data_IF_236910432637
#
_entry.id   IF_236910432637
#
_cell.length_a   1.000
_cell.length_b   1.000
_cell.length_c   1.000
_cell.angle_alpha   90.00
_cell.angle_beta   90.00
_cell.angle_gamma   90.00
#
_symmetry.space_group_name_H-M   'P 1'
#
loop_
_entity.id
_entity.type
_entity.pdbx_description
1 polymer ?
#
# COMPACT_ATOMS: atom_id res chain seq x y z
N UNK A 1 -8.59 -19.18 -0.30
CA UNK A 1 -7.40 -18.64 1.28
C UNK A 1 -6.83 -17.63 1.35
N UNK A 2 -6.81 -17.07 2.34
CA UNK A 2 -6.11 -15.52 2.24
C UNK A 2 -5.00 -15.33 2.48
N UNK A 3 -3.88 -14.74 2.23
CA UNK A 3 -2.39 -15.01 1.74
C UNK A 3 -2.02 -13.64 2.24
N UNK A 4 -0.54 -13.70 2.73
CA UNK A 4 0.51 -12.35 2.15
C UNK A 4 0.78 -12.06 0.58
N UNK A 5 1.20 -10.93 0.77
CA UNK A 5 1.99 -10.26 -0.87
C UNK A 5 3.27 -9.68 -0.31
N UNK A 6 4.40 -10.31 -0.13
CA UNK A 6 5.62 -9.58 0.08
C UNK A 6 6.11 -9.22 -1.47
N UNK A 7 6.62 -7.91 -1.50
CA UNK A 7 6.50 -7.11 -3.02
C UNK A 7 8.86 -6.53 -1.95
N UNK A 8 9.62 -7.23 -2.90
CA UNK A 8 10.62 -6.50 -2.34
C UNK A 8 11.53 -5.89 -3.36
N UNK A 9 11.67 -4.75 -3.17
CA UNK A 9 11.85 -3.68 -4.20
C UNK A 9 13.37 -3.61 -4.45
N UNK A 10 14.43 -3.55 -3.75
CA UNK A 10 15.79 -4.08 -4.93
C UNK A 10 15.85 -5.23 -5.08
N UNK A 11 15.40 -6.28 -5.25
CA UNK A 11 15.66 -7.50 -6.17
C UNK A 11 13.62 -7.53 -7.26
N UNK A 12 13.10 -6.73 -7.30
CA UNK A 12 11.61 -6.72 -7.88
C UNK A 12 10.98 -7.91 -7.85
N UNK A 13 10.87 -8.66 -7.28
CA UNK A 13 10.00 -10.35 -6.74
C UNK A 13 9.03 -9.52 -6.13
N UNK A 14 7.82 -10.25 -6.27
CA UNK A 14 6.58 -10.57 -5.99
C UNK A 14 6.25 -11.65 -5.38
N UNK A 15 6.45 -11.89 -3.88
CA UNK A 15 5.97 -13.93 -3.71
C UNK A 15 4.71 -13.93 -2.88
N UNK A 16 3.42 -14.49 -3.23
CA UNK A 16 2.86 -14.95 -2.24
C UNK A 16 3.16 -16.16 -1.31
N UNK A 17 2.43 -15.64 0.13
CA UNK A 17 3.03 -16.89 1.46
C UNK A 17 2.00 -16.80 1.72
N UNK A 18 1.57 -17.95 2.98
CA UNK A 18 0.81 -18.14 4.04
C UNK A 18 0.71 -17.32 4.77
N UNK A 19 -0.42 -16.88 5.50
CA UNK A 19 -0.38 -16.21 6.51
C UNK A 19 0.64 -17.29 8.00
N UNK A 20 1.41 -16.60 8.35
CA UNK A 20 1.84 -16.97 9.49
C UNK A 20 1.21 -16.69 11.05
N UNK A 21 1.06 -17.95 11.75
CA UNK A 21 -0.11 -17.76 12.86
C UNK A 21 0.15 -17.14 13.83
N UNK A 22 0.96 -16.35 13.92
CA UNK A 22 1.21 -15.08 14.89
C UNK A 22 0.47 -13.85 14.38
N UNK A 23 0.25 -14.00 13.43
CA UNK A 23 -0.60 -12.88 12.24
C UNK A 23 -2.34 -13.50 12.28
N UNK A 24 -2.75 -14.32 12.33
CA UNK A 24 -3.76 -15.12 12.57
C UNK A 24 -5.08 -14.38 13.09
N UNK A 25 -5.85 -13.90 12.48
CA UNK A 25 -6.94 -13.29 12.90
C UNK A 25 -7.37 -11.65 13.43
N UNK A 26 -5.70 -11.59 12.78
CA UNK A 26 -5.12 -9.97 12.93
C UNK A 26 -5.63 -9.15 11.22
N UNK A 27 -6.33 -7.87 11.19
CA UNK A 27 -6.31 -7.19 10.08
C UNK A 27 -6.46 -6.07 10.07
N UNK A 28 -6.47 -4.93 9.01
CA UNK A 28 -6.43 -3.37 9.16
C UNK A 28 -5.19 -2.88 10.21
N UNK A 29 -5.45 -2.14 11.00
CA UNK A 29 -4.35 -1.50 12.01
C UNK A 29 -3.93 -2.61 12.83
N UNK A 30 -5.02 -3.40 13.17
CA UNK A 30 -4.09 -4.17 13.90
C UNK A 30 -2.91 -4.91 13.29
N UNK A 31 -3.04 -5.51 11.84
CA UNK A 31 -2.30 -6.38 11.44
C UNK A 31 -0.75 -5.53 10.63
N UNK A 32 -1.57 -4.36 10.21
CA UNK A 32 0.04 -3.55 9.71
C UNK A 32 0.48 -2.60 11.35
N UNK A 33 -0.05 -2.48 12.33
CA UNK A 33 1.32 -2.03 13.37
C UNK A 33 1.94 -3.19 14.38
N UNK A 34 1.03 -4.57 13.51
CA UNK A 34 1.63 -6.02 14.86
C UNK A 34 3.04 -6.24 13.57
N UNK A 35 2.94 -6.31 12.53
CA UNK A 35 3.44 -6.67 11.54
C UNK A 35 5.01 -5.31 11.41
N UNK A 36 4.88 -4.57 11.22
CA UNK A 36 5.97 -3.40 12.02
C UNK A 36 6.63 -3.44 13.22
N UNK A 37 5.78 -3.44 14.44
CA UNK A 37 6.05 -4.00 15.30
C UNK A 37 7.56 -5.15 15.78
N UNK A 38 6.95 -6.14 14.71
CA UNK A 38 7.77 -7.33 14.69
C UNK A 38 9.45 -7.40 13.84
N UNK A 39 8.84 -6.47 12.61
CA UNK A 39 9.78 -6.92 11.01
C UNK A 39 10.50 -5.55 11.35
N UNK A 40 10.57 -4.29 11.80
CA UNK A 40 10.97 -3.18 11.36
C UNK A 40 11.43 -2.96 12.93
N UNK A 41 13.40 -2.82 12.62
CA UNK A 41 13.96 -2.16 13.53
C UNK A 41 13.53 -0.93 14.06
N UNK A 42 13.54 -0.63 15.23
CA UNK A 42 12.89 0.42 15.48
C UNK A 42 13.77 1.75 15.53
N UNK A 43 15.28 1.90 15.19
CA UNK A 43 16.05 2.39 15.39
C UNK A 43 16.54 2.48 13.40
N UNK A 44 16.05 1.94 12.77
CA UNK A 44 16.30 2.14 11.34
C UNK A 44 15.43 3.55 11.01
N UNK A 45 16.53 4.31 9.85
CA UNK A 45 15.55 5.94 8.96
C UNK A 45 14.34 4.91 8.81
N UNK A 46 13.34 5.62 8.77
CA UNK A 46 12.33 5.49 7.91
C UNK A 46 11.93 5.69 6.62
N UNK A 47 12.69 6.47 5.98
CA UNK A 47 12.73 7.00 4.25
C UNK A 47 13.84 5.79 3.89
N UNK A 48 14.44 5.09 4.59
CA UNK A 48 15.37 4.00 4.48
C UNK A 48 14.96 2.29 3.78
N UNK A 49 15.84 1.57 3.58
CA UNK A 49 15.66 0.56 3.06
C UNK A 49 14.87 -0.77 3.59
N UNK A 50 15.20 -0.50 5.19
CA UNK A 50 15.08 -1.50 6.51
C UNK A 50 13.61 -1.24 7.33
N UNK A 51 12.87 -0.24 6.60
CA UNK A 51 11.17 0.24 7.21
C UNK A 51 10.54 -0.57 5.93
N UNK A 52 8.75 -0.99 6.59
CA UNK A 52 8.53 -1.20 5.48
C UNK A 52 7.44 -0.50 5.23
N UNK A 53 6.11 -0.82 4.32
CA UNK A 53 5.12 -0.41 3.72
C UNK A 53 4.16 -1.63 3.52
N UNK A 54 3.43 -1.44 4.54
CA UNK A 54 2.04 -2.40 4.85
C UNK A 54 0.56 -2.22 4.60
N UNK A 55 0.09 -2.63 3.62
CA UNK A 55 -1.14 -1.92 3.30
C UNK A 55 -1.89 -3.44 3.74
N UNK A 56 -2.80 -3.42 4.54
CA UNK A 56 -3.62 -4.29 4.95
C UNK A 56 -5.03 -3.78 5.22
N UNK A 57 -6.30 -4.64 4.66
CA UNK A 57 -7.57 -4.61 4.30
C UNK A 57 -8.14 -4.95 5.16
N UNK A 58 -9.34 -4.25 6.30
CA UNK A 58 -9.89 -5.05 7.63
C UNK A 58 -10.84 -6.46 7.44
N UNK A 59 -10.64 -6.77 8.38
CA UNK A 59 -11.16 -8.72 8.52
C UNK A 59 -12.94 -8.44 7.54
N UNK A 60 -13.54 -7.34 7.94
CA UNK A 60 -15.02 -7.37 7.10
C UNK A 60 -14.61 -7.06 5.48
N UNK A 61 -13.51 -7.02 5.13
CA UNK A 61 -13.59 -6.42 3.97
C UNK A 61 -14.02 -7.73 2.78
N UNK A 62 -14.01 -7.15 1.71
CA UNK A 62 -15.22 -8.09 1.13
C UNK A 62 -16.45 -8.89 0.93
N UNK A 63 -16.84 -8.64 2.25
CA UNK A 63 -18.04 -8.90 3.01
C UNK A 63 -19.47 -7.96 2.97
N UNK A 64 -20.65 -8.39 3.43
CA UNK A 64 -21.59 -7.72 3.12
C UNK A 64 -21.67 -6.31 4.50
N UNK A 65 -20.66 -6.35 5.50
CA UNK A 65 -20.62 -5.65 6.28
C UNK A 65 -20.90 -3.97 5.67
N UNK A 66 -21.47 -3.01 6.33
CA UNK A 66 -21.68 -2.08 5.94
C UNK A 66 -20.10 -1.04 6.53
N UNK A 67 -19.17 -0.27 5.04
CA UNK A 67 -18.29 0.28 5.64
C UNK A 67 -16.91 -0.85 5.82
N UNK A 68 -17.42 -2.00 5.20
CA UNK A 68 -16.11 -3.00 6.09
C UNK A 68 -14.91 -2.98 4.63
N UNK A 69 -14.96 -2.04 3.98
CA UNK A 69 -13.74 -1.87 3.00
C UNK A 69 -12.97 -1.30 3.09
N UNK A 70 -12.82 -0.60 4.02
CA UNK A 70 -11.23 0.04 4.80
C UNK A 70 -10.16 -0.40 4.63
N UNK A 71 -8.98 0.10 4.33
CA UNK A 71 -7.70 -0.15 4.50
C UNK A 71 -6.95 0.45 5.30
N UNK A 72 -6.32 -0.35 5.86
CA UNK A 72 -4.78 0.72 6.85
C UNK A 72 -3.57 0.69 5.92
N UNK A 73 -2.81 1.55 6.51
CA UNK A 73 -1.28 1.52 5.49
C UNK A 73 -0.46 1.59 6.91
N UNK A 74 0.77 0.86 7.35
CA UNK A 74 1.56 1.08 8.23
C UNK A 74 2.50 0.90 8.16
N UNK A 75 3.77 1.46 8.60
CA UNK A 75 4.96 2.10 8.91
C UNK A 75 5.83 2.30 9.78
N UNK A 76 7.04 2.56 10.10
CA UNK A 76 7.62 3.47 10.69
C UNK A 76 7.41 4.74 9.77
N UNK A 77 7.16 6.10 11.10
CA UNK A 77 6.87 7.35 10.20
C UNK A 77 7.73 8.41 10.31
N UNK A 78 8.25 8.50 9.14
CA UNK A 78 8.92 9.83 8.79
C UNK A 78 9.19 11.31 9.94
N UNK A 79 7.68 11.20 10.51
CA UNK A 79 6.86 12.17 10.72
C UNK A 79 7.32 11.87 12.78
N UNK A 80 7.18 10.94 13.06
CA UNK A 80 7.29 10.85 14.30
C UNK A 80 8.06 9.43 14.82
N UNK A 81 8.80 9.02 13.74
CA UNK A 81 9.94 7.28 14.05
C UNK A 81 8.94 6.59 14.83
N UNK A 82 8.19 6.60 15.12
CA UNK A 82 6.98 5.75 15.35
C UNK A 82 6.50 4.43 14.85
N UNK A 83 5.91 3.73 15.60
CA UNK A 83 4.81 2.92 14.60
C UNK A 83 3.59 3.67 13.97
N UNK A 84 3.55 3.88 12.78
CA UNK A 84 2.48 4.84 12.49
C UNK A 84 1.40 3.57 11.24
N UNK A 85 -0.49 4.17 11.56
CA UNK A 85 -1.06 3.71 11.04
C UNK A 85 -2.10 4.58 10.17
N UNK A 86 -2.10 5.16 9.27
CA UNK A 86 -3.19 5.75 8.23
C UNK A 86 -4.16 5.11 7.63
N UNK A 87 -5.38 5.18 7.99
CA UNK A 87 -6.62 4.49 7.29
C UNK A 87 -7.14 5.50 5.92
N UNK A 88 -7.65 4.65 5.18
CA UNK A 88 -8.49 5.26 4.03
C UNK A 88 -9.25 4.20 3.52
N UNK A 89 -10.78 4.95 3.11
CA UNK A 89 -11.35 4.19 2.37
C UNK A 89 -11.37 4.06 1.09
N UNK A 90 -12.17 4.20 -0.09
CA UNK A 90 -12.23 3.87 -1.35
C UNK A 90 -12.82 2.09 -1.99
N UNK A 91 -12.45 2.04 -2.90
CA UNK A 91 -12.62 0.86 -3.74
C UNK A 91 -11.20 -0.46 -3.36
N UNK A 92 -9.61 0.11 -3.24
CA UNK A 92 -8.47 -0.94 -3.42
C UNK A 92 -8.82 -1.63 -2.11
N UNK A 93 -9.45 -0.93 -1.01
CA UNK A 93 -9.32 -2.29 0.29
C UNK A 93 -10.22 -3.50 0.57
N UNK A 94 -11.43 -3.09 -0.26
CA UNK A 94 -12.40 -4.31 -0.90
C UNK A 94 -12.15 -5.39 -1.85
N UNK A 95 -11.07 -5.04 -2.93
CA UNK A 95 -10.43 -5.19 -4.16
C UNK A 95 -9.01 -6.07 -3.79
N UNK A 96 -8.52 -5.85 -2.67
CA UNK A 96 -7.39 -6.50 -1.77
C UNK A 96 -8.06 -7.90 -1.31
N UNK A 97 -8.63 -7.66 -0.67
CA UNK A 97 -9.83 -8.60 0.19
C UNK A 97 -10.62 -9.55 -0.40
N UNK A 98 -10.78 -8.98 -1.66
CA UNK A 98 -11.78 -10.01 -2.86
C UNK A 98 -10.57 -11.34 -3.26
N UNK A 99 -9.56 -10.34 -3.63
CA UNK A 99 -8.34 -11.09 -3.99
C UNK A 99 -8.09 -11.93 -3.39
N UNK A 100 -8.44 -12.32 -2.03
CA UNK A 100 -7.84 -13.13 -0.49
C UNK A 100 -6.34 -12.49 -0.09
N UNK A 101 -6.10 -11.11 -0.64
CA UNK A 101 -5.07 -10.72 0.00
C UNK A 101 -5.23 -10.44 1.38
N UNK A 102 -4.47 -10.49 2.39
CA UNK A 102 -4.74 -10.10 3.84
C UNK A 102 -3.65 -8.47 4.03
N UNK A 103 -1.99 -8.71 3.73
CA UNK A 103 -1.59 -7.86 3.50
C UNK A 103 -0.75 -7.43 2.03
N UNK A 104 0.12 -6.51 1.78
CA UNK A 104 0.87 -6.41 0.77
C UNK A 104 2.05 -5.79 1.66
N UNK A 105 3.27 -6.27 1.78
CA UNK A 105 4.53 -5.78 2.61
C UNK A 105 5.19 -5.47 1.98
N UNK A 106 5.53 -4.03 1.54
CA UNK A 106 6.47 -3.53 0.32
C UNK A 106 7.97 -3.71 1.92
N UNK A 107 9.18 -3.76 1.22
CA UNK A 107 10.65 -3.50 1.73
C UNK A 107 11.58 -3.89 0.57
N UNK A 108 12.15 -3.19 1.40
CA UNK A 108 13.69 -2.62 0.68
C UNK A 108 13.49 -1.51 0.26
N UNK A 109 14.51 -1.24 -0.97
CA UNK A 109 14.24 0.17 -1.84
C UNK A 109 14.86 -0.13 -3.23
N UNK A 110 14.06 0.92 -4.23
CA UNK A 110 14.25 0.76 -5.81
C UNK A 110 15.55 1.38 -5.76
N UNK A 111 16.08 1.04 -6.98
CA UNK A 111 17.62 1.83 -7.56
C UNK A 111 16.95 3.82 -6.96
N UNK A 112 17.72 4.78 -6.83
CA UNK A 112 17.40 5.81 -6.80
C UNK A 112 17.48 6.29 -8.12
N UNK A 113 15.90 6.93 -8.38
CA UNK A 113 15.71 7.51 -9.71
C UNK A 113 14.45 6.68 -10.45
N UNK A 114 14.36 4.94 -10.12
CA UNK A 114 13.71 4.10 -10.79
C UNK A 114 12.22 4.30 -10.30
N UNK A 115 11.25 4.57 -10.90
CA UNK A 115 9.66 4.60 -10.36
C UNK A 115 9.09 3.11 -11.19
N UNK A 116 8.74 2.50 -9.97
CA UNK A 116 7.59 1.67 -10.30
C UNK A 116 6.25 1.41 -10.08
N UNK A 117 5.42 0.30 -10.69
CA UNK A 117 4.07 0.18 -9.98
C UNK A 117 3.71 -1.73 -9.79
N UNK A 118 3.11 -1.71 -9.21
CA UNK A 118 2.53 -3.30 -8.42
C UNK A 118 1.57 -3.36 -9.30
N UNK A 119 1.52 -4.53 -10.29
CA UNK A 119 0.33 -5.01 -11.12
C UNK A 119 -0.31 -5.98 -10.23
N UNK A 120 -1.41 -6.11 -9.74
CA UNK A 120 -2.22 -7.23 -8.91
C UNK A 120 -3.20 -8.12 -9.37
N UNK A 121 -3.01 -9.18 -9.59
CA UNK A 121 -4.66 -10.14 -10.04
C UNK A 121 -4.52 -11.05 -8.89
N UNK A 122 -5.78 -11.81 -9.12
CA UNK A 122 -5.54 -13.07 -8.09
C UNK A 122 -4.95 -13.93 -7.64
N UNK A 123 -4.23 -14.22 -9.32
CA UNK A 123 -3.00 -15.19 -8.93
C UNK A 123 -1.58 -14.67 -9.70
N UNK A 124 -1.36 -13.27 -9.84
CA UNK A 124 -0.43 -12.60 -10.34
C UNK A 124 -0.20 -11.40 -9.79
N UNK A 125 1.11 -11.28 -9.16
CA UNK A 125 1.74 -9.92 -8.92
C UNK A 125 2.85 -9.76 -9.35
N UNK A 126 3.40 -8.73 -9.73
CA UNK A 126 4.69 -8.10 -10.67
C UNK A 126 4.82 -6.86 -10.34
N UNK A 127 6.13 -6.18 -10.45
CA UNK A 127 6.71 -4.60 -10.56
C UNK A 127 7.19 -4.72 -12.06
N UNK A 128 6.59 -3.37 -12.90
CA UNK A 128 6.82 -3.07 -14.10
C UNK A 128 7.29 -1.28 -13.50
N UNK A 129 7.98 -1.20 -14.65
CA UNK A 129 8.19 0.41 -14.84
C UNK A 129 7.28 1.24 -14.98
N UNK A 130 7.13 2.75 -13.88
CA UNK A 130 6.02 3.16 -13.75
C UNK A 130 5.64 4.22 -15.00
N UNK A 131 4.48 4.14 -15.58
CA UNK A 131 4.43 5.41 -16.65
C UNK A 131 3.61 6.08 -15.77
N UNK A 132 3.80 6.93 -14.54
CA UNK A 132 2.79 7.82 -14.05
C UNK A 132 3.60 8.47 -13.28
N UNK A 133 5.36 8.32 -13.20
CA UNK A 133 5.78 9.27 -12.01
C UNK A 133 5.52 10.71 -12.84
N UNK A 134 5.76 11.70 -11.74
CA UNK A 134 5.79 13.25 -12.25
C UNK A 134 4.26 13.68 -12.37
N UNK A 135 3.67 12.54 -12.78
CA UNK A 135 2.31 13.15 -12.78
C UNK A 135 1.62 13.34 -10.85
N UNK A 136 0.35 14.62 -11.10
CA UNK A 136 -0.25 14.67 -9.90
C UNK A 136 -1.42 13.26 -9.78
N UNK A 137 -2.29 13.44 -9.04
CA UNK A 137 -2.75 11.56 -8.44
C UNK A 137 -4.16 11.37 -9.25
N UNK A 138 -4.21 12.80 -9.82
CA UNK A 138 -5.77 12.65 -11.18
C UNK A 138 -5.55 12.29 -12.27
N UNK A 139 -4.18 13.27 -12.90
CA UNK A 139 -3.72 12.64 -14.26
C UNK A 139 -3.08 11.31 -14.11
N UNK A 140 -2.58 10.75 -12.78
CA UNK A 140 -1.91 9.32 -12.73
C UNK A 140 -3.35 8.69 -12.98
N UNK A 141 -4.28 8.69 -12.27
CA UNK A 141 -5.28 7.92 -12.85
C UNK A 141 -5.95 8.00 -13.31
N UNK A 142 -6.20 8.81 -14.44
CA UNK A 142 -6.40 8.88 -15.86
C UNK A 142 -5.60 7.80 -16.32
N UNK A 143 -4.42 8.35 -16.69
CA UNK A 143 -3.56 7.36 -17.37
C UNK A 143 -3.34 6.01 -17.33
N UNK A 144 -3.45 5.62 -15.90
CA UNK A 144 -3.82 4.17 -15.40
C UNK A 144 -5.25 3.55 -15.52
N UNK A 145 -6.47 4.24 -15.92
CA UNK A 145 -7.70 3.80 -16.46
C UNK A 145 -7.61 3.99 -18.09
N UNK A 146 -6.57 4.28 -18.58
CA UNK A 146 -6.63 4.14 -20.55
C UNK A 146 -5.65 2.87 -20.61
N UNK A 147 -4.67 2.65 -19.14
CA UNK A 147 -4.33 1.37 -19.77
C UNK A 147 -4.46 0.11 -18.93
N UNK A 148 -5.47 0.26 -17.93
CA UNK A 148 -5.72 -1.16 -17.24
C UNK A 148 -6.98 -1.34 -17.16
N UNK A 149 -8.27 -0.04 -17.63
CA UNK A 149 -9.81 0.16 -17.29
C UNK A 149 -10.49 0.23 -16.29
N UNK A 150 -11.54 0.56 -16.34
CA UNK A 150 -12.30 1.16 -15.36
C UNK A 150 -12.79 -0.02 -13.96
N UNK A 151 -12.35 -1.30 -14.40
CA UNK A 151 -12.85 -2.78 -13.15
C UNK A 151 -11.77 -2.67 -12.15
N UNK A 152 -10.33 -1.79 -12.80
CA UNK A 152 -9.49 -1.75 -11.19
C UNK A 152 -10.00 -0.81 -10.04
N UNK A 153 -9.10 -0.75 -9.54
CA UNK A 153 -8.78 0.16 -8.67
C UNK A 153 -7.40 0.56 -8.25
N UNK A 154 -7.45 1.79 -8.07
CA UNK A 154 -5.79 2.41 -8.02
C UNK A 154 -5.23 3.25 -7.10
N UNK A 155 -4.17 3.44 -6.61
CA UNK A 155 -3.18 3.78 -5.39
C UNK A 155 -2.32 4.73 -6.06
N UNK A 156 -1.98 6.26 -5.37
CA UNK A 156 -1.04 6.98 -5.79
C UNK A 156 -0.17 7.31 -5.16
N UNK A 157 0.47 8.33 -5.34
CA UNK A 157 1.78 9.19 -4.28
C UNK A 157 1.03 10.58 -4.47
N UNK A 158 1.13 10.79 -5.97
CA UNK A 158 1.66 12.16 -6.70
C UNK A 158 2.77 12.62 -6.31
N UNK A 159 3.31 13.14 -6.92
CA UNK A 159 4.69 14.78 -6.56
C UNK A 159 5.22 14.94 -4.87
N UNK A 160 4.41 14.67 -3.95
CA UNK A 160 4.66 15.47 -2.75
C UNK A 160 5.36 14.21 -2.34
N UNK A 161 4.47 12.79 -2.43
CA UNK A 161 5.03 11.22 -2.23
C UNK A 161 6.77 10.79 -2.50
N UNK A 162 6.78 11.43 -4.28
CA UNK A 162 7.99 11.44 -5.19
C UNK A 162 8.69 12.07 -4.66
N UNK A 163 8.60 13.47 -4.12
CA UNK A 163 9.80 14.37 -3.03
C UNK A 163 10.00 13.77 -1.80
N UNK A 164 9.44 12.73 -1.35
CA UNK A 164 9.29 12.05 -0.31
C UNK A 164 8.97 13.19 1.18
N UNK A 165 8.33 14.13 0.69
CA UNK A 165 7.75 15.31 1.62
C UNK A 165 6.90 14.61 2.76
N UNK A 166 7.19 14.98 3.90
CA UNK A 166 7.00 14.07 5.06
C UNK A 166 5.63 13.63 5.49
N UNK A 167 4.55 14.66 5.08
CA UNK A 167 3.59 14.97 5.24
C UNK A 167 2.68 14.48 3.83
N UNK A 168 3.16 13.60 3.11
CA UNK A 168 2.67 13.29 2.13
C UNK A 168 2.08 12.13 2.25
N UNK A 169 0.60 12.32 1.81
CA UNK A 169 -0.37 11.13 1.25
C UNK A 169 -0.64 9.74 0.44
N UNK A 170 -0.97 9.13 1.13
CA UNK A 170 -1.24 7.94 -0.15
C UNK A 170 -2.85 7.98 -0.96
N UNK A 171 -2.64 8.58 -2.24
CA UNK A 171 -4.28 8.33 -2.56
C UNK A 171 -5.03 6.95 -3.23
N UNK A 172 -6.57 6.95 -2.63
CA UNK A 172 -6.50 5.94 -3.35
C UNK A 172 -8.08 6.30 -3.57
N UNK A 173 -8.24 5.15 -4.87
CA UNK A 173 -9.73 5.59 -5.99
C UNK A 173 -11.44 4.79 -5.34
N UNK A 174 -11.80 6.07 -5.21
CA UNK A 174 -13.30 6.05 -5.16
C UNK A 174 -13.95 5.49 -6.29
N UNK A 175 -15.52 5.04 -6.03
CA UNK A 175 -16.15 4.40 -7.25
C UNK A 175 -16.30 4.84 -8.59
N UNK A 176 -16.11 6.32 -8.55
CA UNK A 176 -16.03 7.03 -9.61
C UNK A 176 -14.62 7.41 -10.01
N UNK A 177 -13.65 6.18 -10.07
CA UNK A 177 -12.35 6.37 -9.99
C UNK A 177 -11.51 7.53 -9.87
N UNK A 178 -11.65 8.42 -8.96
CA UNK A 178 -11.08 9.40 -8.52
C UNK A 178 -10.36 9.73 -7.00
N UNK A 179 -9.27 10.04 -6.81
CA UNK A 179 -7.94 9.59 -6.40
C UNK A 179 -8.61 10.31 -5.39
N UNK A 180 -9.75 10.62 -4.24
CA UNK A 180 -10.39 11.15 -3.33
C UNK A 180 -10.01 10.97 -2.10
N UNK A 181 -9.89 9.62 -1.85
CA UNK A 181 -9.59 8.84 -0.79
C UNK A 181 -8.22 9.02 -0.03
N UNK A 182 -8.21 9.15 0.95
CA UNK A 182 -6.32 9.48 1.37
C UNK A 182 -6.37 8.94 2.82
N UNK A 183 -4.75 7.89 2.89
CA UNK A 183 -3.98 7.69 3.88
C UNK A 183 -3.43 8.75 4.06
N UNK A 184 -3.71 10.09 4.80
CA UNK A 184 -3.04 11.14 4.82
C UNK A 184 -2.46 11.42 6.27
N UNK A 185 -2.35 10.57 7.07
CA UNK A 185 -1.52 11.09 8.42
C UNK A 185 -0.22 10.22 8.28
N UNK A 186 1.01 10.55 8.81
CA UNK A 186 2.04 9.75 9.54
C UNK A 186 3.22 9.76 8.30
N UNK A 187 2.99 10.43 7.03
CA UNK A 187 4.00 10.25 6.19
C UNK A 187 4.14 8.98 5.34
N UNK A 188 2.94 8.48 5.31
CA UNK A 188 3.41 6.81 4.42
C UNK A 188 3.10 7.18 3.37
N UNK A 189 2.71 8.38 2.50
CA UNK A 189 3.34 8.78 1.22
C UNK A 189 4.44 8.94 0.81
N UNK A 190 5.58 9.52 1.91
CA UNK A 190 6.29 9.78 1.91
C UNK A 190 8.22 8.21 1.72
N UNK A 191 7.23 7.49 2.59
CA UNK A 191 7.80 6.23 2.91
C UNK A 191 7.28 5.48 1.43
N UNK A 192 6.34 5.73 0.77
CA UNK A 192 5.99 4.64 -0.63
C UNK A 192 6.50 5.80 -1.71
N UNK A 193 7.14 7.00 -1.60
CA UNK A 193 8.11 7.35 -2.74
C UNK A 193 9.31 7.27 -2.43
#
# INVERSE_FOLDING_TARGET
MFRFLRVNMATKTCVFEDIPEEYAGLGGRALTSTIVAREVNPICTPLGPHNKLVFAPGLLGATNSPNGNRISVGCKSPLTEGIKESNSGGQPGGHLAKLGIMAIIVEDMATEGEWWQLELSKDSAKLVPSTVAGLNNFDAVAKLVETYGDKCSYVTIGRAGEFKLTAASIAFTDRELRPMRHAGRGGVGAVMG
#
